data_IF_116495474830
#
_entry.id   IF_116495474830
#
_cell.length_a   1.000
_cell.length_b   1.000
_cell.length_c   1.000
_cell.angle_alpha   90.00
_cell.angle_beta   90.00
_cell.angle_gamma   90.00
#
_symmetry.space_group_name_H-M   'P 1'
#
loop_
_entity.id
_entity.type
_entity.pdbx_description
1 polymer ?
#
# COMPACT_ATOMS: atom_id res chain seq x y z
N UNK A 1 -6.10 -15.54 18.86
CA UNK A 1 -5.88 -15.63 17.03
C UNK A 1 -5.55 -13.51 16.55
N UNK A 2 -4.58 -13.12 16.13
CA UNK A 2 -4.56 -12.02 15.21
C UNK A 2 -4.03 -12.06 13.87
N UNK A 3 -4.77 -10.76 13.16
CA UNK A 3 -4.73 -11.21 11.78
C UNK A 3 -3.39 -10.15 11.55
N UNK A 4 -2.56 -10.80 10.46
CA UNK A 4 -1.40 -10.63 10.19
C UNK A 4 -1.26 -9.92 8.88
N UNK A 5 -2.51 -9.94 7.81
CA UNK A 5 -1.72 -9.00 6.47
C UNK A 5 -2.89 -9.13 5.81
N UNK A 6 -3.38 -7.68 4.99
CA UNK A 6 -4.77 -7.65 4.39
C UNK A 6 -3.82 -7.03 2.88
N UNK A 7 -4.65 -7.98 2.29
CA UNK A 7 -4.33 -7.45 0.52
C UNK A 7 -5.24 -6.49 0.10
N UNK A 8 -5.04 -5.34 -0.68
CA UNK A 8 -6.41 -4.24 -1.14
C UNK A 8 -6.16 -4.42 -2.95
N UNK A 9 -6.49 -4.33 -3.36
CA UNK A 9 -6.40 -3.96 -4.81
C UNK A 9 -7.16 -2.41 -5.05
N UNK A 10 -6.43 -1.85 -5.47
CA UNK A 10 -6.39 -0.12 -5.35
C UNK A 10 -6.41 0.63 -6.59
N UNK A 11 -6.98 1.31 -7.51
CA UNK A 11 -7.03 1.94 -8.62
C UNK A 11 -5.88 2.98 -8.62
N UNK A 12 -5.27 3.77 -8.03
CA UNK A 12 -4.19 4.37 -7.58
C UNK A 12 -3.36 4.14 -6.72
N UNK A 13 -2.46 3.66 -7.06
CA UNK A 13 -0.99 3.76 -5.77
C UNK A 13 -0.90 5.06 -5.20
N UNK A 14 -0.73 5.93 -5.42
CA UNK A 14 0.03 7.23 -4.71
C UNK A 14 -1.23 7.63 -3.74
N UNK A 15 -2.70 7.68 -4.41
CA UNK A 15 -3.86 8.17 -3.15
C UNK A 15 -3.96 7.07 -2.23
N UNK A 16 -4.36 5.67 -2.71
CA UNK A 16 -3.57 4.77 -1.63
C UNK A 16 -2.45 4.71 -0.83
N UNK A 17 -1.23 5.28 -0.94
CA UNK A 17 -0.53 5.58 -0.09
C UNK A 17 -0.69 6.68 0.95
N UNK A 18 -1.14 8.19 -0.10
CA UNK A 18 -1.27 8.63 0.80
C UNK A 18 -2.24 8.61 1.93
N UNK A 19 -3.49 8.29 1.93
CA UNK A 19 -4.66 7.97 2.70
C UNK A 19 -3.83 7.11 3.58
N UNK A 20 -3.34 5.86 3.53
CA UNK A 20 -2.90 4.98 4.85
C UNK A 20 -1.85 5.95 5.38
N UNK A 21 -0.74 6.39 4.96
CA UNK A 21 0.44 6.97 5.72
C UNK A 21 -0.35 7.89 6.11
N UNK A 22 -0.64 9.28 5.57
CA UNK A 22 -1.47 10.35 6.24
C UNK A 22 -2.66 10.70 6.61
N UNK A 23 -3.61 9.73 6.54
CA UNK A 23 -4.67 9.63 7.12
C UNK A 23 -5.00 8.37 8.13
N UNK A 24 -4.11 7.64 7.96
CA UNK A 24 -4.12 6.46 9.04
C UNK A 24 -2.73 6.39 9.70
N UNK A 25 -1.71 7.14 9.68
CA UNK A 25 -0.79 7.01 10.14
C UNK A 25 0.06 6.00 10.17
N UNK A 26 0.17 5.12 9.07
CA UNK A 26 0.69 4.29 8.91
C UNK A 26 2.18 4.21 8.21
N UNK A 27 3.33 3.69 8.18
CA UNK A 27 4.27 3.45 7.66
C UNK A 27 4.79 2.88 6.28
N UNK A 28 4.92 3.75 5.46
CA UNK A 28 5.56 3.09 4.21
C UNK A 28 6.59 2.18 4.26
N UNK A 29 6.47 0.52 3.85
CA UNK A 29 7.69 -0.37 3.99
C UNK A 29 8.04 -0.80 3.24
N UNK A 30 7.28 -0.38 1.84
CA UNK A 30 8.00 -1.40 0.77
C UNK A 30 6.71 -0.71 -0.75
N UNK A 31 7.67 -0.22 -1.52
CA UNK A 31 6.85 0.55 -2.96
C UNK A 31 7.87 0.15 -4.13
N UNK A 32 7.30 -1.20 -4.96
CA UNK A 32 8.15 -1.26 -5.91
C UNK A 32 8.16 -1.87 -7.01
N UNK A 33 8.23 -1.46 -7.98
CA UNK A 33 7.37 -1.32 -9.24
C UNK A 33 7.71 -2.42 -10.00
N UNK A 34 6.76 -3.61 -10.22
CA UNK A 34 6.85 -5.06 -10.82
C UNK A 34 6.87 -4.99 -12.18
N UNK A 35 5.88 -4.08 -12.56
CA UNK A 35 5.89 -4.03 -14.35
C UNK A 35 5.38 -2.15 -14.03
N UNK A 36 4.91 -1.94 -15.97
CA UNK A 36 5.24 -0.58 -16.28
C UNK A 36 3.66 -0.35 -15.33
N UNK A 37 2.51 -1.47 -15.03
CA UNK A 37 0.94 -0.79 -14.61
C UNK A 37 0.90 -1.89 -13.34
N UNK A 38 2.21 -1.79 -12.94
CA UNK A 38 1.67 -2.38 -11.58
C UNK A 38 2.61 -2.47 -10.51
N UNK A 39 2.62 -2.27 -9.49
CA UNK A 39 3.15 -1.61 -8.00
C UNK A 39 2.87 -3.01 -6.96
N UNK A 40 4.01 -3.22 -6.09
CA UNK A 40 4.15 -3.84 -4.77
C UNK A 40 4.16 -2.76 -3.49
N UNK A 41 3.08 -2.60 -3.26
CA UNK A 41 2.97 -1.54 -1.85
C UNK A 41 2.88 -2.25 -0.57
N UNK A 42 3.31 -2.13 0.32
CA UNK A 42 3.35 -2.28 2.04
C UNK A 42 3.10 -0.95 2.84
N UNK A 43 2.06 -0.68 3.41
CA UNK A 43 2.30 -0.03 4.28
C UNK A 43 2.42 -0.23 5.82
#
# INVERSE_FOLDING_TARGET
>A
MKLAHVTLVVQDYDKAIRFYVEKLGFKLLEDTALSPAKRWVIV
#
